data_IF_406965690342
#
_entry.id   IF_406965690342
#
_cell.length_a   1.000
_cell.length_b   1.000
_cell.length_c   1.000
_cell.angle_alpha   90.00
_cell.angle_beta   90.00
_cell.angle_gamma   90.00
#
_symmetry.space_group_name_H-M   'P 1'
#
loop_
_entity.id
_entity.type
_entity.pdbx_description
1 polymer ?
#
# COMPACT_ATOMS: atom_id res chain seq x y z
N UNK A 1 35.92 -42.97 -0.87
CA UNK A 1 34.41 -42.36 -1.77
C UNK A 1 33.83 -42.04 -0.28
N UNK A 2 33.85 -41.35 -0.20
CA UNK A 2 33.10 -40.56 1.48
C UNK A 2 33.06 -39.06 1.26
N UNK A 3 33.01 -38.28 0.27
CA UNK A 3 33.05 -37.14 -0.08
C UNK A 3 31.94 -36.43 -0.71
N UNK A 4 31.32 -37.14 -1.21
CA UNK A 4 30.13 -36.34 -1.94
C UNK A 4 28.76 -36.45 -1.48
N UNK A 5 28.94 -37.39 -0.31
CA UNK A 5 26.67 -37.12 0.77
C UNK A 5 27.01 -35.87 1.12
N UNK A 6 28.36 -35.43 1.81
CA UNK A 6 28.40 -34.39 2.82
C UNK A 6 28.30 -32.48 2.11
N UNK A 7 28.53 -32.81 0.58
CA UNK A 7 28.61 -31.27 -0.22
C UNK A 7 26.79 -31.08 -0.65
N UNK A 8 26.01 -32.04 -0.59
CA UNK A 8 24.81 -32.66 -0.69
C UNK A 8 23.61 -31.47 0.26
N UNK A 9 23.94 -32.09 1.41
CA UNK A 9 23.64 -31.84 2.79
C UNK A 9 23.28 -30.11 2.81
N UNK A 10 24.75 -29.88 2.42
CA UNK A 10 24.78 -28.33 3.06
C UNK A 10 24.24 -27.22 1.78
N UNK A 11 24.01 -27.56 0.56
CA UNK A 11 23.20 -27.14 -0.43
C UNK A 11 21.90 -27.18 -0.11
N UNK A 12 21.26 -28.04 0.59
CA UNK A 12 19.78 -28.74 0.92
C UNK A 12 19.63 -26.98 2.13
N UNK A 13 20.36 -27.20 2.96
CA UNK A 13 20.51 -26.44 4.32
C UNK A 13 20.74 -24.78 4.11
N UNK A 14 21.04 -24.64 2.88
CA UNK A 14 21.35 -23.20 2.21
C UNK A 14 19.98 -22.77 1.88
N UNK A 15 19.02 -23.75 1.16
CA UNK A 15 18.13 -23.11 0.83
C UNK A 15 16.35 -22.96 1.58
N UNK A 16 16.63 -23.86 2.85
CA UNK A 16 15.96 -23.48 3.70
C UNK A 16 15.63 -22.52 4.49
N UNK A 17 16.74 -21.37 4.79
CA UNK A 17 16.94 -20.44 5.21
C UNK A 17 16.67 -19.00 3.93
N UNK A 18 15.88 -19.78 3.03
CA UNK A 18 15.56 -18.26 1.82
C UNK A 18 13.74 -17.96 2.05
N UNK A 19 13.16 -18.80 2.93
CA UNK A 19 11.99 -18.41 3.42
C UNK A 19 11.35 -17.25 3.73
N UNK A 20 12.06 -16.14 3.38
CA UNK A 20 11.64 -14.69 3.89
C UNK A 20 9.89 -14.94 4.51
N UNK A 21 9.08 -14.67 5.56
CA UNK A 21 8.01 -14.47 5.33
C UNK A 21 7.62 -13.23 4.51
N UNK A 22 6.71 -13.69 3.56
CA UNK A 22 6.18 -12.93 2.43
C UNK A 22 5.75 -11.65 3.36
N UNK A 23 5.28 -10.08 2.32
CA UNK A 23 4.80 -9.17 2.65
C UNK A 23 3.56 -8.94 3.24
N UNK A 24 2.55 -10.06 3.01
CA UNK A 24 1.35 -10.16 3.27
C UNK A 24 0.99 -10.90 4.75
N UNK A 25 2.10 -11.07 5.63
CA UNK A 25 2.23 -11.31 7.04
C UNK A 25 2.26 -10.14 7.92
N UNK A 26 2.15 -8.77 7.45
CA UNK A 26 2.59 -7.83 7.87
C UNK A 26 1.52 -6.48 7.79
N UNK A 27 0.34 -6.60 8.45
CA UNK A 27 -0.41 -5.58 7.77
C UNK A 27 0.01 -4.00 7.39
N UNK A 28 1.02 -3.16 8.03
CA UNK A 28 1.39 -2.58 7.84
C UNK A 28 2.33 -2.04 6.43
N UNK A 29 2.65 -3.60 6.24
CA UNK A 29 3.92 -3.67 4.86
C UNK A 29 2.47 -3.48 3.93
N UNK A 30 1.36 -4.60 3.96
CA UNK A 30 0.58 -4.25 3.12
C UNK A 30 -0.22 -3.07 2.84
N UNK A 31 -0.06 -2.39 4.05
CA UNK A 31 -0.83 -0.74 3.95
C UNK A 31 0.52 0.06 3.16
N UNK A 32 1.56 -0.48 2.75
CA UNK A 32 2.47 0.47 2.38
C UNK A 32 2.96 0.29 1.03
N UNK A 33 2.92 -1.10 0.52
CA UNK A 33 2.82 -1.73 -0.93
C UNK A 33 1.50 -1.09 -1.57
N UNK A 34 0.16 -0.96 -0.75
CA UNK A 34 -0.90 -0.30 -1.51
C UNK A 34 -0.69 0.79 -2.08
N UNK A 35 -0.25 1.70 -1.17
CA UNK A 35 -0.40 3.02 -0.97
C UNK A 35 1.01 3.46 -2.30
N UNK A 36 1.97 2.67 -1.83
CA UNK A 36 3.15 2.60 -2.93
C UNK A 36 2.62 2.45 -4.16
N UNK A 37 1.78 1.55 -4.95
CA UNK A 37 1.48 0.92 -6.36
C UNK A 37 0.33 2.18 -6.50
N UNK A 38 -0.30 2.62 -5.67
CA UNK A 38 -1.28 3.44 -6.29
C UNK A 38 -0.52 4.94 -6.99
N UNK A 39 0.29 5.37 -5.91
CA UNK A 39 1.44 6.47 -6.46
C UNK A 39 2.27 5.83 -7.40
N UNK A 40 2.77 4.82 -7.64
CA UNK A 40 3.04 4.15 -9.06
C UNK A 40 3.01 4.51 -10.39
N UNK A 41 1.44 3.93 -10.51
CA UNK A 41 0.53 4.07 -11.22
C UNK A 41 0.39 2.35 -11.36
N UNK A 42 1.28 1.68 -10.99
CA UNK A 42 0.84 0.07 -11.36
C UNK A 42 -0.03 -0.54 -10.75
N UNK A 43 -1.16 -0.08 -10.22
CA UNK A 43 -2.15 -0.69 -9.91
C UNK A 43 -3.44 -0.90 -10.55
N UNK A 44 -3.60 -2.22 -10.52
CA UNK A 44 -4.36 -2.64 -11.95
C UNK A 44 -5.76 -3.05 -10.99
N UNK A 45 -6.99 -2.77 -10.97
CA UNK A 45 -8.04 -3.34 -10.84
C UNK A 45 -8.04 -4.56 -10.03
N UNK A 46 -7.85 -5.47 -10.88
CA UNK A 46 -7.73 -7.51 -9.94
C UNK A 46 -6.52 -6.74 -9.35
N UNK A 47 -5.60 -5.78 -8.99
CA UNK A 47 -4.44 -5.71 -7.87
C UNK A 47 -5.70 -5.21 -6.75
N UNK A 48 -6.43 -4.37 -6.82
CA UNK A 48 -7.10 -3.16 -5.79
C UNK A 48 -7.62 -5.06 -5.05
N UNK A 49 -8.87 -5.39 -6.16
CA UNK A 49 -9.53 -6.24 -5.16
C UNK A 49 -8.82 -7.54 -4.86
N UNK A 50 -7.90 -7.84 -4.67
CA UNK A 50 -6.74 -9.15 -4.63
C UNK A 50 -6.50 -8.84 -2.61
N UNK A 51 -6.33 -7.29 -2.61
CA UNK A 51 -5.63 -6.63 -1.35
C UNK A 51 -6.92 -6.06 -0.83
N UNK A 52 -8.01 -6.09 -0.86
CA UNK A 52 -9.47 -5.45 -0.46
C UNK A 52 -10.18 -6.38 0.22
N UNK A 53 -11.04 -6.48 0.82
CA UNK A 53 -12.13 -6.92 1.72
C UNK A 53 -13.46 -6.09 2.25
N UNK A 54 -14.69 -6.69 2.97
CA UNK A 54 -15.36 -5.99 3.00
C UNK A 54 -16.00 -4.87 2.32
N UNK A 55 -16.29 -3.53 2.87
CA UNK A 55 -16.58 -2.65 2.26
C UNK A 55 -15.85 -1.65 1.26
N UNK A 56 -14.48 -1.76 1.53
CA UNK A 56 -13.79 -1.38 0.26
C UNK A 56 -13.65 -2.27 -1.40
N UNK A 57 -13.67 -3.68 -1.04
CA UNK A 57 -13.70 -4.46 -2.04
C UNK A 57 -15.05 -4.27 -2.72
N UNK A 58 -16.32 -3.79 -1.82
CA UNK A 58 -17.83 -4.01 -2.57
C UNK A 58 -17.50 -2.18 -3.22
N UNK A 59 -16.55 -1.40 -2.63
CA UNK A 59 -16.53 -0.13 -3.33
C UNK A 59 -16.20 -0.13 -4.79
N UNK A 60 -14.95 -0.87 -4.98
CA UNK A 60 -14.29 -1.15 -5.70
C UNK A 60 -15.22 -1.99 -6.64
N UNK A 61 -15.62 -3.19 -6.73
CA UNK A 61 -15.83 -4.35 -7.43
C UNK A 61 -16.93 -3.89 -8.21
N UNK A 62 -17.78 -2.86 -7.78
CA UNK A 62 -19.17 -1.81 -8.41
C UNK A 62 -18.72 -0.79 -9.18
N UNK A 63 -17.07 -0.31 -9.34
CA UNK A 63 -17.02 1.25 -9.65
C UNK A 63 -16.93 0.65 -11.13
N UNK A 64 -16.89 1.74 -11.68
CA UNK A 64 -16.68 1.41 -13.50
C UNK A 64 -15.26 1.97 -13.89
N UNK A 65 -14.82 0.97 -15.05
CA UNK A 65 -13.00 1.92 -15.32
C UNK A 65 -12.88 2.79 -14.93
N UNK A 66 -13.64 3.55 -15.68
CA UNK A 66 -13.47 4.70 -16.06
C UNK A 66 -13.43 5.92 -15.00
N UNK A 67 -14.00 5.43 -13.84
CA UNK A 67 -14.39 6.10 -12.45
C UNK A 67 -12.73 5.28 -11.43
N UNK A 68 -12.81 4.42 -11.56
CA UNK A 68 -11.37 3.46 -11.40
C UNK A 68 -9.81 4.27 -12.05
N UNK A 69 -9.82 4.43 -13.42
CA UNK A 69 -9.11 4.79 -13.79
C UNK A 69 -8.85 6.30 -13.39
N UNK A 70 -9.59 7.31 -13.53
CA UNK A 70 -9.66 8.76 -12.68
C UNK A 70 -9.18 8.67 -11.25
N UNK A 71 -9.30 7.49 -10.52
CA UNK A 71 -8.88 7.35 -9.02
C UNK A 71 -7.45 7.00 -9.01
N UNK A 72 -6.89 5.95 -9.83
CA UNK A 72 -6.03 5.84 -9.68
C UNK A 72 -4.21 6.03 -10.77
N UNK A 73 -5.04 6.33 -11.94
CA UNK A 73 -4.16 6.67 -12.55
C UNK A 73 -3.86 8.66 -12.87
N UNK A 74 -3.55 9.24 -11.55
CA UNK A 74 -3.95 10.42 -11.52
C UNK A 74 -1.96 10.71 -11.83
N UNK A 75 -1.90 10.82 -13.16
CA UNK A 75 -0.71 11.24 -13.40
C UNK A 75 0.05 12.65 -12.67
N UNK A 76 -0.71 13.25 -12.38
CA UNK A 76 -0.56 14.85 -11.61
C UNK A 76 -0.20 14.63 -10.08
N UNK A 77 -0.28 13.29 -9.52
CA UNK A 77 0.47 13.16 -8.08
C UNK A 77 1.78 12.70 -7.75
N UNK A 78 2.71 13.13 -6.99
CA UNK A 78 3.82 12.31 -6.49
C UNK A 78 3.48 12.31 -5.43
N UNK A 79 4.10 10.97 -4.60
CA UNK A 79 4.46 10.78 -3.35
C UNK A 79 5.80 11.25 -2.99
N UNK A 80 5.17 11.76 -1.72
CA UNK A 80 6.29 12.51 -0.86
C UNK A 80 6.66 11.84 0.53
N UNK A 81 5.63 11.59 1.22
CA UNK A 81 5.73 10.94 2.41
C UNK A 81 4.63 10.30 2.33
N UNK A 82 4.96 8.81 3.64
CA UNK A 82 3.88 8.24 4.24
C UNK A 82 4.36 7.81 5.16
N UNK A 83 3.81 8.24 6.23
CA UNK A 83 3.86 7.99 8.23
C UNK A 83 2.68 7.22 8.30
N UNK A 84 3.63 6.54 9.60
CA UNK A 84 2.33 6.00 10.55
C UNK A 84 2.32 6.27 11.59
N UNK A 85 1.33 6.97 12.54
CA UNK A 85 1.19 7.41 13.77
C UNK A 85 0.96 6.86 14.56
N UNK A 86 -0.12 5.76 14.59
CA UNK A 86 -0.59 4.88 15.62
C UNK A 86 -0.86 3.26 14.61
N UNK A 87 -0.69 2.53 15.91
CA UNK A 87 -0.98 0.91 15.15
C UNK A 87 -1.60 0.19 16.23
N UNK A 88 -3.09 -0.36 15.91
CA UNK A 88 -3.11 -1.58 16.87
C UNK A 88 -4.04 -2.71 16.25
N UNK A 89 -2.85 -3.61 17.03
CA UNK A 89 -3.55 -4.64 16.17
C UNK A 89 -3.87 -5.88 16.98
N UNK A 90 -4.86 -7.01 17.07
CA UNK A 90 -5.21 -8.10 17.47
C UNK A 90 -4.90 -9.28 16.79
N UNK A 91 -5.05 -10.35 16.50
CA UNK A 91 -4.32 -11.74 15.80
C UNK A 91 -5.42 -11.77 14.47
N UNK A 92 -6.70 -11.08 14.38
CA UNK A 92 -7.34 -11.35 13.19
C UNK A 92 -7.68 -9.94 12.27
N UNK A 93 -7.45 -8.69 13.26
CA UNK A 93 -7.77 -7.25 12.70
C UNK A 93 -6.46 -6.43 13.09
N UNK A 94 -6.60 -4.99 12.38
CA UNK A 94 -5.75 -3.96 12.70
C UNK A 94 -6.25 -2.79 11.76
N UNK A 95 -5.62 -1.68 13.06
CA UNK A 95 -6.00 -0.47 13.48
C UNK A 95 -5.11 0.19 12.82
N UNK A 96 -5.09 1.29 12.00
CA UNK A 96 -3.25 1.84 11.59
C UNK A 96 -3.58 3.39 10.92
N UNK A 97 -3.62 3.93 11.93
CA UNK A 97 -3.68 5.80 11.74
C UNK A 97 -2.16 6.38 10.92
N UNK A 98 -2.24 7.14 9.74
CA UNK A 98 -1.38 7.18 9.03
C UNK A 98 -1.42 8.44 8.27
N UNK A 99 -0.59 9.04 7.95
CA UNK A 99 -0.52 10.20 6.78
C UNK A 99 0.65 10.22 5.31
N UNK A 100 -0.90 10.53 4.83
CA UNK A 100 -0.01 10.50 3.61
C UNK A 100 0.17 12.27 2.81
N UNK A 101 1.08 12.26 2.40
CA UNK A 101 1.68 13.45 1.68
C UNK A 101 2.30 13.38 0.36
N UNK A 102 1.46 14.53 -0.78
CA UNK A 102 1.72 14.21 -1.80
C UNK A 102 1.67 15.09 -2.64
N UNK A 103 2.72 15.47 -3.91
CA UNK A 103 2.33 16.89 -4.75
C UNK A 103 1.40 16.53 -5.50
N UNK A 104 0.29 17.90 -5.75
CA UNK A 104 -0.15 18.24 -7.09
C UNK A 104 0.50 18.72 -8.39
N UNK A 105 0.89 18.04 -9.32
CA UNK A 105 1.61 19.07 -10.79
C UNK A 105 0.40 19.66 -11.30
N UNK A 106 0.75 20.66 -12.02
CA UNK A 106 0.31 21.30 -13.08
C UNK A 106 1.48 21.57 -14.04
N UNK A 107 1.40 21.55 -15.33
CA UNK A 107 2.10 21.47 -16.21
C UNK A 107 3.75 21.51 -15.60
N UNK A 108 4.02 20.13 -15.17
CA UNK A 108 5.34 19.73 -14.37
C UNK A 108 5.90 20.84 -13.14
N UNK A 109 4.91 21.67 -13.20
CA UNK A 109 5.35 22.19 -11.97
C UNK A 109 4.64 21.91 -10.46
N UNK A 110 4.96 21.91 -9.39
CA UNK A 110 3.97 21.93 -8.01
C UNK A 110 3.20 22.68 -7.98
N UNK A 111 1.94 22.68 -7.93
CA UNK A 111 0.99 23.46 -7.53
C UNK A 111 0.54 23.60 -6.13
N UNK A 112 0.04 22.27 -5.55
CA UNK A 112 0.01 22.31 -4.11
C UNK A 112 0.54 20.99 -3.61
N UNK A 113 1.33 21.18 -2.21
CA UNK A 113 1.14 19.89 -1.69
C UNK A 113 0.07 19.90 -0.56
N UNK A 114 -0.72 18.39 -0.44
CA UNK A 114 -1.43 17.65 -0.11
C UNK A 114 -0.97 16.47 1.35
N UNK A 115 -1.73 17.13 2.57
CA UNK A 115 -1.31 15.93 3.30
C UNK A 115 -2.41 15.41 4.40
N UNK A 116 -3.03 13.98 3.83
CA UNK A 116 -4.31 13.35 4.01
C UNK A 116 -3.74 12.59 5.14
N UNK A 117 -4.46 12.63 6.50
CA UNK A 117 -4.74 12.00 7.73
C UNK A 117 -5.90 10.55 7.53
N UNK A 118 -5.30 9.69 8.12
CA UNK A 118 -6.55 8.38 7.48
C UNK A 118 -6.36 7.39 8.39
N UNK A 119 -7.22 6.43 8.89
CA UNK A 119 -7.24 5.20 9.60
C UNK A 119 -7.64 4.08 8.00
N UNK A 120 -6.56 2.92 8.58
CA UNK A 120 -7.09 1.97 7.35
C UNK A 120 -7.28 0.92 8.57
N UNK A 121 -8.11 0.32 8.55
CA UNK A 121 -8.72 -1.31 8.62
C UNK A 121 -8.26 -2.71 8.21
N UNK A 122 -7.68 -3.43 8.76
CA UNK A 122 -7.11 -4.73 7.95
C UNK A 122 -7.97 -5.94 8.50
N UNK A 123 -8.33 -6.80 7.51
CA UNK A 123 -8.73 -8.12 8.43
C UNK A 123 -7.88 -8.95 7.65
N UNK A 124 -7.08 -9.97 8.54
CA UNK A 124 -6.51 -11.28 8.08
C UNK A 124 -7.48 -12.38 7.70
N UNK A 125 -7.41 -12.50 6.59
CA UNK A 125 -7.49 -13.88 5.65
C UNK A 125 -7.01 -14.80 6.35
N UNK A 126 -7.29 -16.06 6.65
CA UNK A 126 -6.50 -17.03 7.19
C UNK A 126 -5.78 -17.65 5.88
N UNK A 127 -6.18 -17.53 4.73
CA UNK A 127 -5.72 -17.90 3.49
C UNK A 127 -4.73 -16.97 2.75
N UNK A 128 -4.93 -15.95 3.04
CA UNK A 128 -4.21 -14.66 2.23
C UNK A 128 -3.68 -13.44 2.79
N UNK A 129 -3.11 -13.71 4.10
CA UNK A 129 -2.93 -12.63 4.34
C UNK A 129 -3.66 -11.39 4.85
N UNK A 130 -3.10 -10.33 4.99
CA UNK A 130 -3.83 -9.19 5.62
C UNK A 130 -4.73 -8.68 4.32
N UNK A 131 -5.33 -8.46 3.96
CA UNK A 131 -6.34 -7.65 3.33
C UNK A 131 -6.77 -6.01 4.18
N UNK A 132 -7.26 -4.89 3.26
CA UNK A 132 -7.76 -3.58 3.64
C UNK A 132 -9.13 -3.86 3.55
N UNK A 133 -9.58 -3.74 4.34
CA UNK A 133 -10.78 -3.75 4.51
C UNK A 133 -11.73 -1.86 4.81
N UNK A 134 -10.83 -1.23 4.74
CA UNK A 134 -11.74 0.32 5.24
C UNK A 134 -10.48 1.10 5.72
N UNK A 135 -11.23 2.08 4.54
CA UNK A 135 -10.11 3.44 4.30
C UNK A 135 -10.64 4.58 4.66
N UNK A 136 -11.02 5.21 6.37
CA UNK A 136 -11.61 6.87 6.30
C UNK A 136 -10.46 7.50 6.62
N UNK A 137 -11.11 8.99 5.55
CA UNK A 137 -10.36 10.27 5.80
C UNK A 137 -10.85 10.54 7.38
N UNK A 138 -10.02 10.81 7.67
CA UNK A 138 -9.90 11.87 9.43
C UNK A 138 -9.80 13.64 8.96
N UNK A 139 -8.68 13.86 8.24
CA UNK A 139 -7.67 14.84 7.94
C UNK A 139 -7.29 15.33 6.67
N UNK A 140 -7.50 16.50 6.06
CA UNK A 140 -7.21 17.14 4.79
C UNK A 140 -6.41 18.18 4.79
N UNK A 141 -4.91 18.39 4.84
CA UNK A 141 -4.55 19.53 4.93
C UNK A 141 -3.59 20.22 3.66
N UNK A 142 -4.08 21.57 2.79
CA UNK A 142 -3.57 21.77 1.69
C UNK A 142 -2.47 22.89 2.03
N UNK A 143 -1.93 23.10 1.99
CA UNK A 143 -0.56 23.82 1.35
C UNK A 143 -0.39 23.99 -0.06
N UNK A 144 -0.69 26.07 -0.16
CA UNK A 144 -0.85 25.61 -1.94
C UNK A 144 0.90 26.83 -1.60
N UNK A 145 2.11 26.24 -2.95
CA UNK A 145 2.86 26.60 -3.06
C UNK A 145 2.84 27.91 -3.93
N UNK A 146 3.55 28.69 -3.02
CA UNK A 146 4.20 30.14 -3.60
C UNK A 146 4.31 30.30 -5.02
N UNK A 147 3.49 30.02 -5.88
CA UNK A 147 3.95 30.81 -7.38
C UNK A 147 5.13 31.85 -6.92
N UNK A 148 6.30 30.65 -7.81
CA UNK A 148 7.74 31.85 -7.86
C UNK A 148 7.18 32.50 -9.76
N UNK A 149 6.60 33.40 -9.33
CA UNK A 149 6.56 34.59 -10.37
C UNK A 149 8.40 35.01 -10.67
N UNK A 150 8.80 34.42 -11.82
CA UNK A 150 10.08 34.68 -12.45
C UNK A 150 9.97 36.15 -13.32
#
# INVERSE_FOLDING_TARGET
MLIENKSILLIIFMFLIGSCLGPENNPEVVLRDFIQKQFNGKLTRQDVLKRTTGELFEEYSKMTDETFHSLFLQKKLSKKKVKISFKKCSALRCSITFSIAYNVHENKNIKNMVETKKIASLLKDNKNGWKIEKIVNLKTYFENSPIKIR
#
